data_IF_316122515792
#
_entry.id   IF_316122515792
#
_cell.length_a   1.000
_cell.length_b   1.000
_cell.length_c   1.000
_cell.angle_alpha   90.00
_cell.angle_beta   90.00
_cell.angle_gamma   90.00
#
_symmetry.space_group_name_H-M   'P 1'
#
loop_
_entity.id
_entity.type
_entity.pdbx_description
1 polymer ?
#
# COMPACT_ATOMS: atom_id res chain seq x y z
N UNK A 1 -25.91 -11.48 -35.81
CA UNK A 1 -26.28 -9.83 -35.60
C UNK A 1 -25.74 -9.44 -34.07
N UNK A 2 -25.04 -9.54 -33.57
CA UNK A 2 -24.98 -9.08 -31.94
C UNK A 2 -24.14 -7.72 -31.87
N UNK A 3 -24.93 -6.95 -31.55
CA UNK A 3 -24.54 -5.85 -31.62
C UNK A 3 -23.81 -5.42 -30.05
N UNK A 4 -22.33 -5.50 -29.81
CA UNK A 4 -21.38 -5.75 -28.54
C UNK A 4 -21.67 -3.96 -28.24
N UNK A 5 -22.65 -3.32 -27.22
CA UNK A 5 -22.38 -2.35 -27.43
C UNK A 5 -21.20 -1.58 -26.09
N UNK A 6 -20.24 -1.58 -26.51
CA UNK A 6 -18.85 -0.96 -25.92
C UNK A 6 -19.62 0.48 -24.53
N UNK A 7 -19.91 0.31 -23.80
CA UNK A 7 -20.51 1.62 -22.71
C UNK A 7 -18.58 1.97 -22.06
N UNK A 8 -18.95 3.06 -22.55
CA UNK A 8 -17.76 4.25 -22.06
C UNK A 8 -17.78 4.68 -21.17
N UNK A 9 -16.37 4.62 -20.18
CA UNK A 9 -15.92 4.99 -18.95
C UNK A 9 -16.92 6.50 -18.45
N UNK A 10 -17.13 7.60 -19.86
CA UNK A 10 -17.81 8.43 -19.95
C UNK A 10 -19.35 8.40 -19.52
N UNK A 11 -19.97 6.80 -20.45
CA UNK A 11 -21.50 7.00 -19.72
C UNK A 11 -21.14 6.55 -18.36
N UNK A 12 -20.69 5.96 -17.62
CA UNK A 12 -21.16 5.77 -16.34
C UNK A 12 -20.96 6.72 -15.67
N UNK A 13 -19.98 8.10 -15.89
CA UNK A 13 -20.37 9.69 -15.23
C UNK A 13 -21.61 10.24 -15.53
N UNK A 14 -22.09 10.01 -16.59
CA UNK A 14 -23.86 10.46 -16.79
C UNK A 14 -24.33 10.05 -16.00
N UNK A 15 -24.42 8.40 -15.82
CA UNK A 15 -25.23 7.87 -14.88
C UNK A 15 -25.41 7.61 -13.15
N UNK A 16 -24.94 8.38 -12.85
CA UNK A 16 -24.53 9.31 -11.52
C UNK A 16 -24.04 7.60 -10.71
N UNK A 17 -23.84 6.63 -11.24
CA UNK A 17 -23.53 5.38 -10.20
C UNK A 17 -22.20 6.37 -9.12
N UNK A 18 -22.19 6.69 -8.30
CA UNK A 18 -21.04 6.35 -7.43
C UNK A 18 -20.40 4.69 -6.92
N UNK A 19 -19.35 4.92 -7.54
CA UNK A 19 -18.31 4.49 -7.90
C UNK A 19 -17.40 3.87 -6.54
N UNK A 20 -17.68 5.35 -5.70
CA UNK A 20 -16.66 5.22 -4.48
C UNK A 20 -17.67 5.28 -3.04
N UNK A 21 -18.98 4.70 -3.72
CA UNK A 21 -20.20 4.78 -2.70
C UNK A 21 -19.25 3.51 -1.37
N UNK A 22 -18.96 4.26 -0.44
CA UNK A 22 -18.92 3.65 1.30
C UNK A 22 -20.20 2.86 1.05
N UNK A 23 -20.20 1.01 1.36
CA UNK A 23 -21.34 0.53 1.55
C UNK A 23 -21.76 1.10 2.93
N UNK A 24 -23.42 0.85 2.23
CA UNK A 24 -24.17 1.96 3.43
C UNK A 24 -24.46 0.83 4.40
N UNK A 25 -23.66 1.08 5.65
CA UNK A 25 -23.74 0.40 7.02
C UNK A 25 -25.05 0.88 7.60
N UNK A 26 -26.05 -0.34 7.85
CA UNK A 26 -27.20 0.35 8.79
C UNK A 26 -26.69 -0.03 9.81
N UNK A 27 -25.69 -0.45 10.32
CA UNK A 27 -24.51 -0.50 11.30
C UNK A 27 -23.75 0.76 11.76
N UNK A 28 -24.15 1.93 11.59
CA UNK A 28 -23.82 3.03 11.62
C UNK A 28 -22.82 3.27 12.93
N UNK A 29 -23.52 2.54 14.18
CA UNK A 29 -22.55 2.76 15.47
C UNK A 29 -21.30 1.83 15.59
N UNK A 30 -20.84 1.12 14.49
CA UNK A 30 -19.55 0.50 14.69
C UNK A 30 -18.31 1.66 14.09
N UNK A 31 -17.51 2.09 15.19
CA UNK A 31 -16.54 2.62 14.91
C UNK A 31 -15.61 2.36 13.66
N UNK A 32 -15.83 2.97 12.68
CA UNK A 32 -14.71 2.35 10.91
C UNK A 32 -13.45 3.29 11.44
N UNK A 33 -12.56 2.55 10.80
CA UNK A 33 -10.81 2.70 10.67
C UNK A 33 -11.14 4.01 9.59
N UNK A 34 -11.20 5.00 9.33
CA UNK A 34 -10.79 6.26 8.83
C UNK A 34 -8.96 6.36 8.10
N UNK A 35 -9.02 6.00 7.14
CA UNK A 35 -7.94 6.51 6.64
C UNK A 35 -8.03 8.12 6.69
N UNK A 36 -6.95 9.12 7.40
CA UNK A 36 -6.73 9.84 7.66
C UNK A 36 -4.95 10.50 7.49
N UNK A 37 -4.29 10.33 6.57
CA UNK A 37 -3.17 10.24 7.07
C UNK A 37 -2.86 11.60 7.10
N UNK A 38 -1.19 11.84 7.79
CA UNK A 38 -0.20 13.05 8.00
C UNK A 38 0.24 13.16 6.91
N UNK A 39 0.33 14.24 6.34
CA UNK A 39 1.10 14.49 5.14
C UNK A 39 2.31 14.46 4.76
N UNK A 40 3.09 14.40 5.78
CA UNK A 40 4.39 14.29 6.46
C UNK A 40 5.22 13.02 6.67
N UNK A 41 3.87 12.19 7.33
CA UNK A 41 4.59 10.58 7.58
C UNK A 41 3.86 9.05 6.31
N UNK A 42 5.09 8.44 6.07
CA UNK A 42 5.01 7.66 4.89
C UNK A 42 4.78 6.43 5.45
N UNK A 43 4.39 5.21 4.60
CA UNK A 43 4.56 3.85 4.99
C UNK A 43 5.29 3.39 3.66
N UNK A 44 6.43 2.62 3.66
CA UNK A 44 6.85 1.80 1.93
C UNK A 44 5.98 0.76 2.49
N UNK A 45 5.31 0.29 1.49
CA UNK A 45 5.32 -1.16 1.23
C UNK A 45 6.46 -2.04 0.75
N UNK A 46 6.33 -3.58 1.19
CA UNK A 46 7.55 -4.57 0.65
C UNK A 46 6.55 -5.82 0.77
N UNK A 47 6.46 -6.19 -0.46
CA UNK A 47 5.91 -7.74 -0.76
C UNK A 47 7.07 -8.11 -1.46
N UNK A 48 7.13 -8.78 -1.12
CA UNK A 48 8.64 -9.61 -1.70
C UNK A 48 8.75 -11.22 -2.14
N UNK A 49 7.55 -11.84 -2.16
CA UNK A 49 7.66 -13.38 -1.90
C UNK A 49 6.15 -13.46 -2.58
N UNK A 50 6.35 -14.25 -3.86
CA UNK A 50 4.91 -15.34 -4.76
C UNK A 50 4.37 -14.73 -6.23
N UNK A 51 3.59 -15.23 -6.02
CA UNK A 51 3.04 -14.83 -7.11
C UNK A 51 1.96 -13.21 -7.28
N UNK A 52 1.79 -12.97 -8.66
CA UNK A 52 0.90 -11.25 -8.21
C UNK A 52 -0.41 -11.46 -7.19
N UNK A 53 -0.79 -12.71 -6.99
CA UNK A 53 -2.01 -12.60 -5.94
C UNK A 53 -1.59 -12.22 -4.74
N UNK A 54 -0.35 -13.12 -4.06
CA UNK A 54 0.54 -12.52 -3.06
C UNK A 54 1.10 -11.43 -2.57
N UNK A 55 1.68 -10.13 -3.93
CA UNK A 55 1.54 -9.17 -4.02
C UNK A 55 0.81 -8.00 -3.52
N UNK A 56 -1.10 -8.49 -4.52
CA UNK A 56 -1.81 -7.56 -4.15
C UNK A 56 -2.92 -8.04 -2.72
N UNK A 57 -2.42 -9.07 -2.47
CA UNK A 57 -3.25 -9.14 -0.94
C UNK A 57 -1.81 -8.61 0.27
N UNK A 58 -0.76 -8.90 0.01
CA UNK A 58 0.31 -7.71 0.98
C UNK A 58 0.01 -6.58 0.66
N UNK A 59 0.09 -5.80 -0.42
CA UNK A 59 -0.98 -4.66 -0.49
C UNK A 59 -2.34 -4.08 0.04
N UNK A 60 -3.05 -4.89 0.14
CA UNK A 60 -4.38 -5.06 0.43
C UNK A 60 -3.78 -4.77 2.66
N UNK A 61 -3.02 -5.92 2.90
CA UNK A 61 -2.46 -5.06 4.21
C UNK A 61 -1.99 -4.15 4.53
N UNK A 62 -1.03 -3.91 4.05
CA UNK A 62 -0.56 -2.41 3.84
C UNK A 62 -1.64 -1.32 3.87
N UNK A 63 -2.24 -0.85 3.20
CA UNK A 63 -3.45 -0.17 3.29
C UNK A 63 -3.74 -0.31 4.36
N UNK A 64 -4.37 -1.42 5.16
CA UNK A 64 -4.97 -1.46 6.13
C UNK A 64 -4.02 -0.59 6.79
N UNK A 65 -2.97 -0.33 7.31
CA UNK A 65 -1.88 -0.45 8.34
C UNK A 65 -1.39 0.78 8.11
N UNK A 66 -1.27 1.01 7.36
CA UNK A 66 -1.49 2.67 6.38
C UNK A 66 -2.16 4.01 7.02
N UNK A 67 -3.78 3.12 6.72
CA UNK A 67 -5.08 3.69 7.46
C UNK A 67 -4.71 3.66 9.33
N UNK A 68 -4.68 2.48 9.81
CA UNK A 68 -4.30 2.56 11.03
C UNK A 68 -3.29 3.51 11.74
N UNK A 69 -2.42 3.70 10.92
CA UNK A 69 -0.62 3.94 11.44
C UNK A 69 -1.35 5.97 11.28
N UNK A 70 -2.06 6.05 10.58
CA UNK A 70 -2.39 7.54 9.99
C UNK A 70 -1.03 8.19 8.67
N UNK A 71 -0.77 7.06 8.12
CA UNK A 71 0.64 7.31 7.23
C UNK A 71 0.14 7.19 5.58
N UNK A 72 0.85 7.90 4.78
CA UNK A 72 0.52 7.71 3.43
C UNK A 72 0.78 6.81 2.82
N UNK A 73 0.64 5.84 2.26
CA UNK A 73 1.23 4.51 1.52
C UNK A 73 2.25 4.82 -0.20
N UNK A 74 3.15 4.68 0.26
CA UNK A 74 4.23 4.82 -0.68
C UNK A 74 3.97 3.03 -1.57
N UNK A 75 3.47 3.11 -3.05
CA UNK A 75 3.66 2.01 -3.70
C UNK A 75 5.10 1.80 -3.90
N UNK A 76 5.53 0.38 -4.30
CA UNK A 76 7.00 0.91 -4.46
C UNK A 76 7.62 0.83 -6.29
N UNK A 77 8.46 1.04 -6.43
CA UNK A 77 9.30 1.37 -7.65
C UNK A 77 8.78 -0.53 -8.51
N UNK A 78 8.68 -0.21 -9.66
CA UNK A 78 8.63 -1.65 -10.10
C UNK A 78 10.08 -2.43 -10.43
N UNK A 79 11.51 -1.72 -9.97
CA UNK A 79 12.32 -1.85 -9.50
C UNK A 79 12.97 -2.92 -8.01
N UNK A 80 11.46 -2.87 -7.04
CA UNK A 80 11.61 -3.20 -6.06
C UNK A 80 10.95 -4.54 -5.64
N UNK A 81 9.55 -4.28 -6.52
CA UNK A 81 8.64 -5.04 -6.51
C UNK A 81 7.62 -4.83 -7.67
N UNK A 82 6.33 -5.51 -7.96
CA UNK A 82 5.39 -5.42 -8.96
C UNK A 82 5.23 -4.17 -9.27
N UNK A 83 4.87 -3.93 -11.01
CA UNK A 83 4.49 -3.04 -11.13
C UNK A 83 3.08 -2.95 -10.92
N UNK A 84 2.69 -2.06 -9.93
CA UNK A 84 1.80 -2.17 -9.33
C UNK A 84 0.07 -0.92 -10.14
N UNK A 85 1.24 -0.04 -10.81
CA UNK A 85 0.45 0.83 -11.87
C UNK A 85 -0.08 -0.25 -13.15
N UNK A 86 -0.25 -1.06 -13.35
CA UNK A 86 -0.67 -1.85 -14.50
C UNK A 86 -2.02 -2.48 -13.67
N UNK A 87 -2.46 -2.67 -12.54
CA UNK A 87 -3.35 -3.28 -12.01
C UNK A 87 -4.19 -2.07 -10.67
N UNK A 88 -3.73 -1.29 -10.51
CA UNK A 88 -3.86 -0.34 -9.50
C UNK A 88 -4.13 1.06 -10.05
N UNK A 89 -5.13 1.75 -10.17
CA UNK A 89 -5.42 3.12 -10.37
C UNK A 89 -5.60 4.08 -8.88
N UNK A 90 -4.14 4.41 -8.86
CA UNK A 90 -3.77 5.11 -7.63
C UNK A 90 -4.39 7.00 -7.35
N UNK A 91 -5.19 7.15 -8.38
CA UNK A 91 -5.57 8.53 -9.11
C UNK A 91 -7.22 8.13 -8.16
N UNK A 92 -8.01 6.81 -8.86
CA UNK A 92 -9.26 6.52 -8.39
C UNK A 92 -9.42 6.03 -7.16
N UNK A 93 -8.06 5.31 -6.12
CA UNK A 93 -8.39 5.49 -5.18
C UNK A 93 -8.14 6.59 -4.28
N UNK A 94 -7.23 7.63 -4.45
CA UNK A 94 -7.38 8.94 -3.66
C UNK A 94 -8.66 9.78 -3.83
N UNK A 95 -9.01 9.95 -5.13
CA UNK A 95 -10.39 10.27 -5.75
C UNK A 95 -11.69 9.89 -4.73
N UNK A 96 -12.11 8.20 -4.43
CA UNK A 96 -12.41 7.57 -3.92
C UNK A 96 -12.75 7.85 -2.29
N UNK A 97 -11.12 8.23 -1.97
CA UNK A 97 -11.33 8.58 -0.14
C UNK A 97 -11.16 10.02 -0.21
N UNK A 98 -11.24 11.01 -1.33
CA UNK A 98 -11.46 12.40 -1.15
C UNK A 98 -10.11 13.14 -0.59
N UNK A 99 -8.64 12.34 -0.43
CA UNK A 99 -7.43 12.94 -0.35
C UNK A 99 -6.54 11.73 -0.74
N UNK A 100 -5.17 12.57 -0.64
CA UNK A 100 -4.15 12.11 -1.05
C UNK A 100 -3.59 10.81 0.35
N UNK A 101 -4.06 9.88 -0.29
CA UNK A 101 -3.86 8.52 1.02
C UNK A 101 -2.75 7.77 0.48
N UNK A 102 -2.40 7.20 -0.64
CA UNK A 102 -1.65 6.35 -1.80
C UNK A 102 -0.73 7.69 -2.93
N UNK A 103 0.46 7.29 -2.65
CA UNK A 103 1.05 7.78 -3.56
C UNK A 103 2.23 6.81 -4.17
N UNK A 104 2.73 7.08 -5.74
CA UNK A 104 3.85 6.57 -6.06
C UNK A 104 5.15 6.56 -5.54
N UNK A 105 5.93 5.85 -6.07
CA UNK A 105 7.36 6.14 -5.08
C UNK A 105 7.99 7.36 -5.94
N UNK A 106 7.71 8.05 -7.14
CA UNK A 106 8.41 8.95 -8.16
C UNK A 106 7.72 10.33 -6.89
N UNK A 107 6.16 10.52 -6.68
CA UNK A 107 5.99 11.47 -6.24
C UNK A 107 6.34 11.43 -4.74
N UNK A 108 6.43 9.90 -4.13
CA UNK A 108 7.34 10.45 -2.63
C UNK A 108 8.58 10.73 -2.47
N UNK A 109 9.83 10.74 -3.92
CA UNK A 109 10.94 10.97 -3.86
C UNK A 109 10.74 11.99 -4.40
N UNK A 110 9.68 12.82 -4.98
CA UNK A 110 9.83 14.35 -5.33
C UNK A 110 9.15 15.29 -3.87
N UNK A 111 8.17 14.69 -3.14
CA UNK A 111 7.88 15.74 -2.11
C UNK A 111 9.29 15.44 -1.15
N UNK A 112 9.78 14.11 -1.43
CA UNK A 112 10.90 14.36 0.05
C UNK A 112 12.10 15.12 -0.51
N UNK A 113 12.24 15.53 -1.13
CA UNK A 113 13.40 16.71 -1.69
C UNK A 113 14.86 15.86 -1.77
N UNK A 114 14.79 14.29 -1.76
CA UNK A 114 15.87 13.42 -1.85
C UNK A 114 16.19 13.18 -0.65
N UNK A 115 15.52 13.66 0.62
CA UNK A 115 16.14 12.76 1.92
C UNK A 115 14.97 11.63 2.05
N UNK A 116 15.80 10.70 1.75
CA UNK A 116 15.03 9.13 1.38
C UNK A 116 15.41 8.51 2.73
N UNK A 117 15.39 8.67 3.98
CA UNK A 117 15.82 7.70 5.08
C UNK A 117 14.68 7.29 5.36
N UNK A 118 14.62 5.96 5.62
CA UNK A 118 13.94 5.12 6.24
C UNK A 118 14.18 5.11 8.02
N UNK A 119 13.43 5.45 8.15
CA UNK A 119 13.17 5.64 10.15
C UNK A 119 13.46 4.22 10.95
N UNK A 120 12.17 3.66 10.36
CA UNK A 120 12.12 1.89 11.08
C UNK A 120 12.06 1.21 9.53
N UNK A 121 12.85 -0.02 10.10
CA UNK A 121 12.23 -0.93 9.02
C UNK A 121 11.87 -1.95 10.02
N UNK A 122 10.34 -2.10 9.40
CA UNK A 122 10.09 -3.41 10.60
C UNK A 122 9.48 -4.77 9.54
N UNK A 123 9.29 -5.91 10.20
CA UNK A 123 8.88 -7.20 9.42
C UNK A 123 7.49 -7.44 10.25
N UNK A 124 6.53 -7.56 10.47
CA UNK A 124 5.48 -7.75 10.81
C UNK A 124 4.93 -9.04 10.92
N UNK A 125 5.98 -10.05 10.54
CA UNK A 125 6.11 -11.67 10.96
C UNK A 125 7.21 -11.92 12.09
N UNK A 126 6.37 -12.58 13.04
CA UNK A 126 7.36 -13.29 14.04
C UNK A 126 8.24 -14.50 14.10
N UNK A 127 8.88 -14.95 15.13
CA UNK A 127 9.79 -15.70 15.22
C UNK A 127 9.00 -17.23 14.64
N UNK A 128 9.65 -18.23 14.19
CA UNK A 128 11.07 -18.17 13.65
C UNK A 128 11.86 -17.61 12.75
N UNK A 129 11.30 -17.77 11.94
CA UNK A 129 11.42 -17.08 10.07
C UNK A 129 11.03 -15.61 10.09
N UNK A 130 11.83 -14.32 9.83
CA UNK A 130 11.12 -13.40 9.69
C UNK A 130 10.64 -13.37 8.18
N UNK A 131 10.62 -11.74 8.01
CA UNK A 131 10.13 -11.47 6.72
C UNK A 131 10.99 -12.27 5.60
N UNK A 132 10.91 -12.70 4.54
CA UNK A 132 11.70 -12.43 3.12
C UNK A 132 11.94 -11.44 2.53
N UNK A 133 12.85 -11.09 3.30
CA UNK A 133 13.70 -9.76 2.75
C UNK A 133 15.15 -10.25 2.81
N UNK A 134 15.52 -10.34 1.78
CA UNK A 134 17.14 -11.02 2.17
C UNK A 134 17.87 -9.81 1.46
N UNK A 135 19.03 -9.36 1.32
CA UNK A 135 20.06 -8.76 0.98
C UNK A 135 19.74 -8.02 -0.55
N UNK A 136 19.17 -8.86 -1.21
CA UNK A 136 18.92 -8.41 -2.43
C UNK A 136 18.09 -7.67 -2.35
N UNK A 137 17.13 -8.10 -1.57
CA UNK A 137 15.54 -6.79 -1.21
C UNK A 137 16.36 -5.73 -0.85
N UNK A 138 17.28 -5.68 0.18
CA UNK A 138 17.89 -4.16 0.50
C UNK A 138 18.51 -3.53 -0.13
N UNK A 139 19.13 -4.11 -1.23
CA UNK A 139 20.24 -3.34 -2.37
C UNK A 139 19.00 -3.03 -3.30
N UNK A 140 18.28 -3.64 -3.58
CA UNK A 140 17.45 -2.64 -4.54
C UNK A 140 16.40 -1.77 -3.93
N UNK A 141 16.15 -1.38 -2.70
CA UNK A 141 15.98 -0.35 -2.07
C UNK A 141 17.12 0.53 -1.83
N UNK A 142 18.06 0.20 -1.37
CA UNK A 142 19.59 1.09 -1.83
C UNK A 142 19.20 1.41 -2.93
N UNK A 143 19.57 0.96 -3.71
CA UNK A 143 19.64 1.42 -5.15
C UNK A 143 18.25 2.34 -6.08
N UNK A 144 17.30 2.63 -5.19
CA UNK A 144 16.37 3.77 -5.53
C UNK A 144 16.99 5.04 -4.54
N UNK A 145 18.15 5.13 -3.99
CA UNK A 145 18.41 5.84 -2.71
C UNK A 145 18.28 6.42 -1.75
N UNK A 146 17.46 5.22 -1.28
CA UNK A 146 16.86 4.83 0.12
C UNK A 146 18.00 4.61 1.02
N UNK A 147 17.80 5.46 2.29
CA UNK A 147 18.75 4.50 3.37
C UNK A 147 17.88 3.50 4.43
N UNK A 148 18.58 2.40 4.02
CA UNK A 148 17.72 1.28 4.68
C UNK A 148 18.38 1.11 6.29
N UNK A 149 18.00 1.26 7.20
CA UNK A 149 18.53 0.96 8.75
C UNK A 149 17.93 -1.15 8.89
N UNK A 150 18.62 -1.62 10.03
CA UNK A 150 18.70 -3.09 10.25
C UNK A 150 17.05 -2.85 10.56
N UNK A 151 16.58 -4.08 9.97
CA UNK A 151 15.09 -4.78 10.12
C UNK A 151 14.88 -5.38 11.37
N UNK A 152 14.19 -4.57 11.78
CA UNK A 152 13.32 -4.86 13.41
C UNK A 152 12.32 -5.98 13.25
N UNK A 153 12.17 -6.54 14.17
CA UNK A 153 10.98 -7.62 14.67
C UNK A 153 10.02 -6.35 15.98
N UNK A 154 9.15 -5.95 15.68
CA UNK A 154 7.77 -5.40 16.47
C UNK A 154 7.53 -6.52 17.68
N UNK A 155 7.87 -7.53 17.67
CA UNK A 155 7.23 -8.33 18.67
C UNK A 155 8.37 -9.65 18.95
N UNK A 156 7.90 -9.94 19.99
CA UNK A 156 9.12 -11.19 20.65
C UNK A 156 8.13 -12.25 21.08
N UNK A 157 7.47 -12.83 19.75
CA UNK A 157 6.74 -14.03 19.61
C UNK A 157 7.36 -14.88 18.66
N UNK A 158 7.08 -16.23 19.15
CA UNK A 158 7.16 -17.10 18.06
C UNK A 158 6.10 -18.08 17.83
N UNK A 159 5.85 -17.96 16.83
CA UNK A 159 4.58 -18.48 16.54
C UNK A 159 4.67 -20.08 16.53
N UNK A 160 6.09 -20.63 16.05
CA UNK A 160 5.76 -22.50 16.40
C UNK A 160 5.68 -22.27 18.37
N UNK A 161 5.57 -21.46 19.36
CA UNK A 161 5.41 -21.42 20.33
C UNK A 161 4.19 -20.30 21.07
N UNK A 162 3.01 -20.12 20.25
CA UNK A 162 1.94 -19.55 20.76
C UNK A 162 1.88 -19.53 22.23
N UNK A 163 1.56 -18.46 23.17
CA UNK A 163 1.17 -18.38 24.52
C UNK A 163 -0.38 -18.46 24.51
#
# INVERSE_FOLDING_TARGET
>A
NVSESSVSNEDLLAGGVDLCRKVGNELSQRRTTEWKPRSDRYLFAICTSGQMSNHLICLEKHMFFAALLGRVLVIPSPKVDYEFSKVLDVEHINKCLGRKVVVTFKEFYEAKKKDLRIDRFICYFSLPQNCFVDEDNVKKLESLGLSVPKLESPWVEDVSKPR
#
